data_IF_339041781889
#
_entry.id   IF_339041781889
#
_cell.length_a   1.000
_cell.length_b   1.000
_cell.length_c   1.000
_cell.angle_alpha   90.00
_cell.angle_beta   90.00
_cell.angle_gamma   90.00
#
_symmetry.space_group_name_H-M   'P 1'
#
loop_
_entity.id
_entity.type
_entity.pdbx_description
1 polymer ?
#
# COMPACT_ATOMS: atom_id res chain seq x y z
N UNK A 1 -9.76 -37.53 19.36
CA UNK A 1 -9.23 -36.20 18.56
C UNK A 1 -10.37 -35.45 18.69
N UNK A 2 -10.46 -34.14 19.60
CA UNK A 2 -11.06 -33.22 20.01
C UNK A 2 -11.27 -31.74 18.58
N UNK A 3 -12.40 -31.60 18.03
CA UNK A 3 -12.38 -31.20 16.86
C UNK A 3 -12.90 -29.25 17.78
N UNK A 4 -12.09 -28.75 17.53
CA UNK A 4 -12.45 -26.90 17.67
C UNK A 4 -13.69 -26.77 17.49
N UNK A 5 -14.79 -26.36 17.44
CA UNK A 5 -15.93 -25.81 17.54
C UNK A 5 -15.92 -24.41 17.26
N UNK A 6 -15.13 -24.28 17.63
CA UNK A 6 -14.74 -22.33 17.58
C UNK A 6 -14.25 -21.92 16.00
N UNK A 7 -13.07 -22.60 15.66
CA UNK A 7 -12.47 -22.77 13.93
C UNK A 7 -13.68 -22.74 13.04
N UNK A 8 -14.44 -23.77 13.35
CA UNK A 8 -15.34 -24.39 12.22
C UNK A 8 -16.63 -23.01 11.97
N UNK A 9 -16.91 -22.15 13.60
CA UNK A 9 -18.19 -20.68 13.43
C UNK A 9 -17.21 -19.76 12.28
N UNK A 10 -16.41 -20.03 12.57
CA UNK A 10 -15.22 -18.75 11.62
C UNK A 10 -15.33 -19.05 10.39
N UNK A 11 -14.66 -20.06 9.90
CA UNK A 11 -15.00 -20.77 8.04
C UNK A 11 -16.50 -20.37 7.64
N UNK A 12 -17.32 -20.64 8.67
CA UNK A 12 -18.95 -20.69 7.99
C UNK A 12 -19.08 -19.64 8.24
N UNK A 13 -18.88 -18.32 9.09
CA UNK A 13 -19.39 -16.79 8.97
C UNK A 13 -18.62 -15.99 7.47
N UNK A 14 -17.01 -16.71 7.37
CA UNK A 14 -16.71 -16.17 6.09
C UNK A 14 -17.25 -16.66 4.85
N UNK A 15 -17.82 -17.54 4.20
CA UNK A 15 -18.66 -18.55 3.04
C UNK A 15 -20.26 -17.93 3.08
N UNK A 16 -20.89 -17.13 3.93
CA UNK A 16 -21.96 -16.48 4.04
C UNK A 16 -22.11 -14.98 3.52
N UNK A 17 -20.67 -14.50 3.58
CA UNK A 17 -20.60 -13.15 3.14
C UNK A 17 -19.92 -13.00 1.93
N UNK A 18 -19.48 -13.70 1.45
CA UNK A 18 -19.40 -13.65 -0.13
C UNK A 18 -20.43 -13.82 -1.23
N UNK A 19 -21.34 -14.95 -0.56
CA UNK A 19 -23.06 -14.77 -1.82
C UNK A 19 -23.24 -13.63 -2.02
N UNK A 20 -23.40 -12.36 -1.15
CA UNK A 20 -24.40 -11.63 -1.49
C UNK A 20 -23.78 -10.27 -1.96
N UNK A 21 -22.88 -10.81 -2.31
CA UNK A 21 -22.26 -9.32 -3.48
C UNK A 21 -21.65 -10.02 -4.94
N UNK A 22 -23.01 -10.07 -5.59
CA UNK A 22 -23.25 -10.73 -7.11
C UNK A 22 -23.38 -9.19 -7.31
N UNK A 23 -22.60 -8.60 -8.15
CA UNK A 23 -23.14 -7.29 -9.07
C UNK A 23 -23.91 -7.64 -9.91
N UNK A 24 -25.06 -6.39 -10.14
CA UNK A 24 -25.98 -6.77 -11.08
C UNK A 24 -25.36 -5.85 -12.12
N UNK A 25 -25.44 -7.04 -13.49
CA UNK A 25 -24.85 -6.02 -14.79
C UNK A 25 -25.69 -5.19 -15.03
N UNK A 26 -24.71 -4.07 -15.35
CA UNK A 26 -25.51 -2.17 -15.23
C UNK A 26 -26.05 -2.54 -16.71
N UNK A 27 -27.45 -2.28 -16.45
CA UNK A 27 -28.50 -1.89 -17.12
C UNK A 27 -28.09 -0.48 -17.94
N UNK A 28 -27.86 -0.47 -19.26
CA UNK A 28 -28.26 0.66 -20.49
C UNK A 28 -28.97 1.87 -19.51
N UNK A 29 -28.33 3.12 -19.46
CA UNK A 29 -29.70 4.10 -19.61
C UNK A 29 -29.82 4.76 -20.86
N UNK A 30 -30.82 4.72 -21.30
CA UNK A 30 -31.91 5.19 -22.41
C UNK A 30 -31.08 6.10 -22.73
N UNK A 31 -31.11 7.49 -23.21
CA UNK A 31 -30.62 8.71 -23.53
C UNK A 31 -32.03 9.37 -24.42
N UNK A 32 -33.08 9.66 -23.67
CA UNK A 32 -34.37 10.08 -24.50
C UNK A 32 -34.17 11.86 -24.50
N UNK A 33 -33.88 12.69 -25.51
CA UNK A 33 -33.93 14.07 -25.42
C UNK A 33 -34.61 14.75 -25.15
N UNK A 34 -33.84 15.73 -24.77
CA UNK A 34 -35.06 17.37 -24.06
C UNK A 34 -34.08 18.45 -24.60
N UNK A 35 -35.33 19.30 -26.03
CA UNK A 35 -34.76 20.82 -25.88
C UNK A 35 -33.96 21.82 -24.56
N UNK A 36 -33.61 22.67 -25.67
CA UNK A 36 -32.97 24.34 -25.16
C UNK A 36 -33.71 24.94 -24.95
N UNK A 37 -34.16 25.95 -24.04
CA UNK A 37 -34.70 26.94 -23.77
C UNK A 37 -33.15 27.59 -23.04
N UNK A 38 -33.52 28.74 -23.32
CA UNK A 38 -32.27 29.91 -22.79
C UNK A 38 -32.52 30.97 -21.36
N UNK A 39 -31.42 31.79 -21.29
CA UNK A 39 -31.81 33.00 -20.82
C UNK A 39 -32.03 33.17 -19.71
N UNK A 40 -30.48 33.83 -18.55
CA UNK A 40 -30.28 34.97 -18.20
C UNK A 40 -29.09 35.27 -17.68
N UNK A 41 -28.04 35.96 -18.81
CA UNK A 41 -27.14 37.09 -17.63
C UNK A 41 -27.78 37.86 -16.62
N UNK A 42 -26.99 38.63 -15.59
CA UNK A 42 -26.00 39.39 -15.41
C UNK A 42 -24.94 39.70 -14.74
N UNK A 43 -24.00 40.20 -15.10
CA UNK A 43 -23.17 41.32 -14.63
C UNK A 43 -22.76 41.30 -12.66
N UNK A 44 -21.09 41.65 -12.86
CA UNK A 44 -20.80 42.83 -12.38
C UNK A 44 -20.20 42.52 -11.05
N UNK A 45 -18.17 42.96 -10.74
CA UNK A 45 -18.03 42.96 -9.88
C UNK A 45 -16.42 42.59 -9.51
N UNK A 46 -15.39 43.17 -9.62
CA UNK A 46 -14.56 43.67 -9.61
C UNK A 46 -12.83 43.97 -9.59
N UNK A 47 -12.66 44.84 -10.19
CA UNK A 47 -11.23 44.68 -11.14
C UNK A 47 -10.06 45.44 -9.24
N UNK A 48 -9.14 44.71 -8.93
CA UNK A 48 -8.23 44.77 -8.08
C UNK A 48 -6.51 44.96 -8.88
N UNK A 49 -5.95 45.60 -8.98
CA UNK A 49 -4.67 45.72 -9.84
C UNK A 49 -3.27 44.45 -9.53
N UNK A 50 -2.97 44.38 -10.28
CA UNK A 50 -1.90 43.40 -10.69
C UNK A 50 -0.07 44.00 -9.94
N UNK A 51 0.12 42.81 -8.78
CA UNK A 51 1.26 42.87 -8.54
C UNK A 51 2.33 41.54 -8.93
N UNK A 52 3.30 42.11 -9.50
CA UNK A 52 4.09 41.73 -10.48
C UNK A 52 5.02 40.70 -9.67
N UNK A 53 4.48 39.85 -9.25
CA UNK A 53 5.17 38.40 -9.06
C UNK A 53 4.98 37.40 -10.03
N UNK A 54 6.18 37.03 -10.77
CA UNK A 54 6.29 35.84 -11.63
C UNK A 54 5.44 34.45 -11.04
N UNK A 55 4.93 34.41 -12.21
CA UNK A 55 4.08 33.37 -12.53
C UNK A 55 4.73 31.85 -11.59
N UNK A 56 4.49 31.41 -10.46
CA UNK A 56 5.22 30.27 -9.99
C UNK A 56 3.61 29.25 -10.50
N UNK A 57 4.44 28.91 -11.19
CA UNK A 57 3.17 27.44 -12.41
C UNK A 57 3.33 26.95 -11.04
N UNK A 58 2.83 26.51 -10.44
CA UNK A 58 2.17 25.24 -9.68
C UNK A 58 1.84 23.72 -10.35
N UNK A 59 2.44 23.15 -10.87
CA UNK A 59 2.12 21.93 -11.42
C UNK A 59 1.35 21.01 -10.69
N UNK A 60 0.22 21.13 -10.07
CA UNK A 60 -0.42 20.22 -9.60
C UNK A 60 0.02 18.74 -10.21
N UNK A 61 0.65 18.24 -9.62
CA UNK A 61 1.73 16.63 -9.96
C UNK A 61 0.10 15.81 -9.86
N UNK A 62 -0.10 15.46 -11.05
CA UNK A 62 -1.35 14.19 -10.38
C UNK A 62 -0.69 13.66 -9.46
N UNK A 63 -1.61 13.37 -8.26
CA UNK A 63 -1.50 12.22 -7.26
C UNK A 63 -1.07 10.73 -7.78
N UNK A 64 -0.04 10.46 -8.33
CA UNK A 64 0.43 9.46 -9.46
C UNK A 64 1.50 9.26 -9.77
N UNK A 65 2.63 10.71 -10.34
CA UNK A 65 3.10 10.95 -11.28
C UNK A 65 4.48 11.82 -10.53
N UNK A 66 4.71 10.67 -9.48
CA UNK A 66 6.07 11.26 -8.63
C UNK A 66 7.18 10.45 -9.24
N UNK A 67 8.28 10.20 -10.17
CA UNK A 67 9.58 10.70 -10.61
C UNK A 67 9.97 9.33 -9.65
N UNK A 68 9.97 7.66 -10.49
CA UNK A 68 10.80 6.78 -10.28
C UNK A 68 11.27 6.63 -11.98
N UNK A 69 11.08 7.15 -12.73
CA UNK A 69 12.50 7.06 -13.66
C UNK A 69 13.92 7.34 -13.26
N UNK A 70 14.54 6.76 -12.73
CA UNK A 70 16.00 6.97 -12.62
C UNK A 70 16.31 6.57 -14.35
N UNK A 71 16.14 6.99 -15.24
CA UNK A 71 16.63 6.81 -16.84
C UNK A 71 17.95 6.42 -16.41
N UNK A 72 18.78 4.88 -16.59
CA UNK A 72 19.89 4.02 -16.85
C UNK A 72 20.15 3.36 -15.16
N UNK A 73 19.85 3.63 -14.37
CA UNK A 73 20.23 3.25 -12.96
C UNK A 73 19.50 1.86 -12.97
N UNK A 74 20.59 0.67 -12.96
CA UNK A 74 20.25 -0.41 -12.53
C UNK A 74 19.63 -0.80 -11.13
N UNK A 75 18.41 -0.24 -11.08
CA UNK A 75 17.85 -0.68 -9.54
C UNK A 75 17.84 -1.80 -8.90
N UNK A 76 18.72 -1.87 -7.56
CA UNK A 76 19.21 -3.14 -7.04
C UNK A 76 18.54 -3.32 -6.15
N UNK A 77 17.66 -4.55 -5.70
CA UNK A 77 16.94 -4.25 -4.51
C UNK A 77 17.52 -4.47 -3.41
N UNK A 78 19.23 -5.67 -3.56
CA UNK A 78 20.19 -6.15 -2.96
C UNK A 78 21.33 -5.00 -2.23
N UNK A 79 20.80 -3.42 -3.08
CA UNK A 79 21.68 -2.12 -2.32
C UNK A 79 21.16 -1.89 -0.81
N UNK A 80 21.39 -1.24 0.12
CA UNK A 80 20.65 -0.42 0.99
C UNK A 80 21.81 -0.99 2.35
N UNK A 81 21.63 -0.30 3.44
CA UNK A 81 22.47 -0.33 4.85
C UNK A 81 21.27 -1.37 5.64
N UNK A 82 21.74 -2.30 6.29
CA UNK A 82 20.87 -2.82 7.34
C UNK A 82 20.91 -1.86 8.18
N UNK A 83 19.89 -1.57 8.46
CA UNK A 83 19.21 -0.35 9.92
C UNK A 83 19.17 -1.81 10.86
N UNK A 84 19.30 -1.29 11.86
CA UNK A 84 18.89 -2.09 12.97
C UNK A 84 17.55 -1.24 13.93
N UNK A 85 16.60 -2.18 14.42
CA UNK A 85 15.63 -1.15 15.13
C UNK A 85 16.03 -1.50 16.91
N UNK A 86 17.11 -1.61 17.02
CA UNK A 86 17.10 -1.07 18.60
C UNK A 86 17.30 -0.19 19.09
N UNK A 87 17.50 0.98 18.37
CA UNK A 87 17.23 2.47 18.45
C UNK A 87 15.86 3.04 18.71
N UNK A 88 15.19 2.10 18.06
CA UNK A 88 13.10 2.31 18.37
C UNK A 88 13.05 2.22 19.63
N UNK A 89 12.40 3.12 20.20
CA UNK A 89 11.91 4.11 21.61
C UNK A 89 10.40 4.23 21.76
N UNK A 90 9.68 3.77 22.94
CA UNK A 90 8.56 4.33 22.65
C UNK A 90 8.59 5.53 23.88
N UNK A 91 7.23 6.25 23.16
CA UNK A 91 7.35 7.76 23.84
C UNK A 91 6.68 7.86 25.83
N UNK A 92 6.67 6.46 25.56
CA UNK A 92 5.74 6.69 26.95
C UNK A 92 4.99 5.16 27.43
N UNK A 93 5.18 4.35 28.56
CA UNK A 93 5.03 2.95 29.01
C UNK A 93 3.32 3.04 28.66
N UNK A 94 2.92 3.32 28.42
CA UNK A 94 1.83 3.39 27.91
C UNK A 94 1.16 3.06 26.34
N UNK A 95 2.40 2.84 25.59
CA UNK A 95 2.32 2.24 23.89
C UNK A 95 2.11 1.20 24.00
N UNK A 96 1.05 0.57 23.94
CA UNK A 96 0.64 -1.00 24.02
C UNK A 96 0.86 -1.32 22.62
N UNK A 97 0.78 -0.85 21.94
CA UNK A 97 1.78 -1.46 20.07
C UNK A 97 2.96 -1.44 20.04
N UNK A 98 3.79 -1.47 20.93
CA UNK A 98 5.19 -0.78 20.57
C UNK A 98 5.87 -2.29 20.35
N UNK A 99 5.74 -3.27 21.90
CA UNK A 99 5.92 -4.60 21.42
C UNK A 99 5.58 -5.01 20.30
N UNK A 100 4.31 -4.77 19.50
CA UNK A 100 4.30 -5.88 18.35
C UNK A 100 4.92 -4.89 17.10
N UNK A 101 4.85 -3.68 17.45
CA UNK A 101 5.43 -2.52 16.12
C UNK A 101 6.99 -3.04 16.28
N UNK A 102 7.90 -3.16 17.55
CA UNK A 102 9.46 -3.61 17.18
C UNK A 102 9.64 -4.66 17.09
N UNK A 103 9.04 -6.08 17.14
CA UNK A 103 9.27 -7.41 16.71
C UNK A 103 8.91 -7.10 15.44
N UNK A 104 8.18 -6.48 14.25
CA UNK A 104 7.88 -6.36 13.21
C UNK A 104 8.82 -5.71 12.09
N UNK A 105 9.52 -4.49 12.92
CA UNK A 105 10.53 -4.02 12.63
C UNK A 105 11.90 -4.81 12.31
N UNK A 106 11.96 -5.31 13.33
CA UNK A 106 13.10 -6.85 13.62
C UNK A 106 13.05 -7.66 12.34
N UNK A 107 11.95 -8.02 11.90
CA UNK A 107 11.57 -8.88 10.71
C UNK A 107 11.41 -8.77 9.52
N UNK A 108 11.74 -7.06 9.07
CA UNK A 108 11.71 -6.74 7.60
C UNK A 108 13.10 -6.99 7.39
N UNK A 109 14.26 -6.97 8.16
CA UNK A 109 15.79 -7.45 7.70
C UNK A 109 15.65 -9.20 7.09
N UNK A 110 14.53 -9.62 7.71
CA UNK A 110 14.84 -11.20 6.91
C UNK A 110 13.53 -11.47 6.37
N UNK A 111 12.33 -10.79 6.24
CA UNK A 111 11.82 -10.82 5.01
C UNK A 111 11.77 -10.07 3.43
N UNK A 112 12.51 -8.74 4.11
CA UNK A 112 12.44 -7.54 2.78
C UNK A 112 13.75 -7.93 2.30
N UNK A 113 13.92 -7.49 0.83
CA UNK A 113 15.46 -7.27 0.72
C UNK A 113 16.02 -6.06 1.08
N UNK A 114 16.92 -5.81 1.14
CA UNK A 114 18.15 -4.53 1.80
C UNK A 114 17.37 -2.97 1.62
N UNK A 115 17.37 -3.04 0.02
CA UNK A 115 16.74 -1.42 -0.25
C UNK A 115 15.56 -1.16 0.64
N UNK A 116 14.49 -1.95 -0.07
CA UNK A 116 12.97 -1.69 0.59
C UNK A 116 13.16 -1.82 3.02
N UNK A 117 13.94 -2.93 2.95
CA UNK A 117 13.90 -3.11 4.45
C UNK A 117 14.51 -1.62 4.87
N UNK A 118 15.54 -1.16 4.78
CA UNK A 118 16.55 0.36 4.93
C UNK A 118 15.17 1.22 4.65
N UNK A 119 14.71 1.49 3.86
CA UNK A 119 13.08 2.54 4.14
C UNK A 119 12.15 2.11 4.83
N UNK A 120 11.51 0.61 5.18
CA UNK A 120 10.30 0.38 6.13
C UNK A 120 10.89 0.90 7.65
N UNK A 121 12.49 0.23 7.90
CA UNK A 121 13.14 0.20 8.86
C UNK A 121 13.38 1.96 9.35
N UNK A 122 14.05 2.70 8.03
CA UNK A 122 13.88 3.92 8.26
C UNK A 122 13.05 4.81 8.89
N UNK A 123 11.63 4.23 8.50
CA UNK A 123 10.28 5.20 8.41
C UNK A 123 10.25 4.51 9.90
N UNK A 124 10.36 3.61 10.59
CA UNK A 124 10.30 3.45 12.14
C UNK A 124 10.88 3.73 12.95
N UNK A 125 12.43 3.91 12.56
CA UNK A 125 13.09 4.87 13.65
C UNK A 125 12.87 6.16 13.46
N UNK A 126 12.37 6.70 12.40
CA UNK A 126 11.78 8.32 12.67
C UNK A 126 10.44 8.08 12.64
N UNK A 127 9.75 7.43 13.37
CA UNK A 127 8.55 7.45 14.46
C UNK A 127 8.85 7.31 15.88
N UNK A 128 10.26 6.24 16.16
CA UNK A 128 10.50 6.07 17.26
C UNK A 128 10.33 7.55 18.37
N UNK A 129 10.39 7.55 19.22
CA UNK A 129 10.67 8.45 20.36
C UNK A 129 8.99 9.52 20.31
N UNK A 130 8.17 9.30 19.51
CA UNK A 130 6.91 9.98 19.44
C UNK A 130 5.78 9.28 19.58
N UNK A 131 4.27 10.03 19.79
CA UNK A 131 3.47 9.25 19.95
C UNK A 131 2.94 8.03 18.19
N UNK A 132 3.48 8.43 17.15
CA UNK A 132 3.27 7.86 15.96
C UNK A 132 3.55 6.64 16.21
N UNK A 133 4.94 5.93 16.93
CA UNK A 133 5.05 4.73 16.59
C UNK A 133 3.89 4.18 17.55
N UNK A 134 3.11 4.66 18.48
CA UNK A 134 1.95 4.21 19.45
C UNK A 134 0.64 3.88 18.20
N UNK A 135 0.62 4.40 17.07
CA UNK A 135 -0.33 4.19 15.85
C UNK A 135 -0.36 2.90 15.25
N UNK A 136 -1.02 1.75 15.98
CA UNK A 136 -1.57 0.62 15.08
C UNK A 136 -1.55 0.51 13.32
N UNK A 137 -1.38 1.76 12.56
CA UNK A 137 -1.36 1.85 11.53
C UNK A 137 0.00 2.35 11.27
N UNK A 138 1.23 2.60 11.93
CA UNK A 138 2.39 3.00 11.90
C UNK A 138 3.14 1.83 10.84
N UNK A 139 3.03 0.47 11.00
CA UNK A 139 3.52 -0.58 10.53
C UNK A 139 2.86 -0.53 9.02
N UNK A 140 1.90 -0.29 8.78
CA UNK A 140 1.13 -0.43 7.21
C UNK A 140 1.98 0.64 6.56
N UNK A 141 2.26 1.95 7.19
CA UNK A 141 3.03 3.15 6.77
C UNK A 141 4.16 2.96 6.41
N UNK A 142 5.12 2.39 7.43
CA UNK A 142 6.25 2.36 6.60
C UNK A 142 6.82 0.57 6.16
N UNK A 143 5.74 -0.13 6.07
CA UNK A 143 5.76 -1.39 4.75
C UNK A 143 5.84 -0.84 3.63
N UNK A 144 4.39 0.33 3.21
CA UNK A 144 4.58 0.98 2.33
C UNK A 144 5.56 1.91 1.90
N UNK A 145 6.07 2.81 2.86
CA UNK A 145 7.73 2.95 2.40
C UNK A 145 8.41 2.33 1.99
N UNK A 146 8.75 1.10 2.40
CA UNK A 146 9.49 -0.22 1.78
C UNK A 146 9.40 -0.43 0.50
N UNK A 147 7.48 -0.57 -0.24
CA UNK A 147 7.24 -0.97 -1.16
C UNK A 147 7.76 0.11 -2.00
N UNK A 148 7.42 1.19 -1.82
CA UNK A 148 7.67 2.27 -2.81
C UNK A 148 8.88 2.60 -2.84
N UNK A 149 9.97 2.47 -2.04
CA UNK A 149 11.77 2.06 -2.37
C UNK A 149 12.07 1.03 -3.17
N UNK A 150 10.62 0.07 -3.58
CA UNK A 150 11.32 -1.10 -4.19
C UNK A 150 11.52 -0.68 -5.86
N UNK A 151 12.70 -1.08 -6.53
CA UNK A 151 13.15 -1.61 -7.58
C UNK A 151 11.91 -3.20 -7.93
N UNK A 152 11.14 -2.29 -9.01
CA UNK A 152 10.59 -3.16 -9.53
C UNK A 152 10.81 -4.35 -10.35
N UNK A 153 10.87 -5.76 -10.29
CA UNK A 153 11.02 -7.12 -10.99
C UNK A 153 9.93 -7.18 -12.46
N UNK A 154 10.31 -6.91 -13.56
CA UNK A 154 9.63 -7.09 -14.63
C UNK A 154 9.41 -8.77 -14.88
N UNK A 155 10.06 -9.89 -14.41
CA UNK A 155 9.81 -10.90 -14.11
C UNK A 155 9.00 -11.49 -13.55
N UNK A 156 8.09 -10.85 -12.26
CA UNK A 156 6.94 -10.96 -11.80
C UNK A 156 5.57 -10.71 -12.08
N UNK A 157 5.60 -10.24 -13.63
CA UNK A 157 4.63 -9.76 -13.88
C UNK A 157 3.72 -10.43 -14.06
N UNK A 158 3.97 -11.47 -15.08
CA UNK A 158 2.95 -12.46 -15.13
C UNK A 158 2.55 -12.96 -14.31
N UNK A 159 3.07 -13.48 -13.11
CA UNK A 159 2.19 -13.99 -12.09
C UNK A 159 1.72 -12.64 -10.77
N UNK A 160 2.20 -11.87 -10.98
CA UNK A 160 1.43 -10.67 -10.88
C UNK A 160 0.10 -9.98 -11.64
N UNK A 161 -0.54 -10.66 -12.59
CA UNK A 161 -1.46 -10.47 -14.04
C UNK A 161 -2.59 -11.84 -13.05
N UNK A 162 -1.71 -13.00 -13.13
CA UNK A 162 -2.72 -14.07 -12.76
C UNK A 162 -3.03 -13.78 -11.33
N UNK A 163 -2.53 -13.63 -10.47
CA UNK A 163 -3.36 -12.69 -9.22
C UNK A 163 -4.20 -11.75 -9.13
N UNK A 164 -3.67 -11.19 -9.97
CA UNK A 164 -4.48 -9.62 -9.92
C UNK A 164 -5.75 -9.95 -10.26
N UNK A 165 -5.80 -11.18 -11.36
CA UNK A 165 -7.21 -11.64 -12.57
C UNK A 165 -8.04 -12.63 -11.26
N UNK A 166 -7.58 -13.44 -10.97
CA UNK A 166 -7.87 -13.93 -9.20
C UNK A 166 -8.51 -13.03 -8.38
N UNK A 167 -7.83 -12.24 -8.06
CA UNK A 167 -8.48 -11.17 -7.08
C UNK A 167 -9.78 -10.19 -7.54
N UNK A 168 -10.58 -10.49 -8.76
CA UNK A 168 -10.99 -9.74 -9.70
C UNK A 168 -10.71 -8.27 -9.66
N UNK A 169 -9.52 -8.01 -9.88
CA UNK A 169 -9.11 -6.83 -10.11
C UNK A 169 -8.79 -5.60 -8.71
N UNK A 170 -9.16 -6.06 -7.67
CA UNK A 170 -8.86 -5.30 -6.03
C UNK A 170 -7.78 -5.05 -6.55
N UNK A 171 -6.61 -6.06 -6.54
CA UNK A 171 -5.21 -5.75 -6.68
C UNK A 171 -4.66 -5.35 -7.73
N UNK A 172 -4.22 -4.07 -7.68
CA UNK A 172 -3.43 -4.03 -8.51
C UNK A 172 -2.29 -4.39 -9.39
N UNK A 173 -1.87 -4.65 -10.71
CA UNK A 173 -0.66 -5.62 -11.09
C UNK A 173 0.95 -4.75 -10.21
N UNK A 174 0.48 -3.54 -10.43
CA UNK A 174 1.96 -3.33 -10.30
C UNK A 174 1.90 -3.43 -8.67
N UNK A 175 0.96 -2.72 -7.95
CA UNK A 175 1.53 -3.24 -6.13
C UNK A 175 1.55 -4.43 -5.86
N UNK A 176 1.17 -5.76 -6.81
CA UNK A 176 1.36 -7.10 -6.29
C UNK A 176 3.21 -7.25 -6.95
N UNK A 177 3.38 -6.50 -8.12
CA UNK A 177 4.82 -6.49 -8.54
C UNK A 177 6.09 -5.77 -7.75
N UNK A 178 5.58 -4.25 -6.97
CA UNK A 178 6.63 -3.87 -5.94
C UNK A 178 6.33 -4.74 -4.82
N UNK A 179 5.49 -5.49 -4.44
CA UNK A 179 5.39 -6.84 -3.13
C UNK A 179 6.24 -7.81 -3.69
N UNK A 180 6.29 -8.69 -4.44
CA UNK A 180 6.76 -9.75 -4.78
C UNK A 180 8.39 -9.10 -5.10
N UNK A 181 8.64 -8.31 -5.53
CA UNK A 181 10.02 -7.74 -5.84
C UNK A 181 10.60 -7.15 -4.65
N UNK A 182 9.80 -6.67 -3.55
CA UNK A 182 10.52 -6.18 -2.74
C UNK A 182 10.90 -7.07 -1.39
N UNK A 183 10.34 -8.25 -1.36
CA UNK A 183 10.57 -9.58 -0.22
C UNK A 183 11.92 -10.61 -0.73
N UNK A 184 12.37 -11.42 0.09
CA UNK A 184 13.15 -11.98 0.00
C UNK A 184 12.97 -13.04 -0.89
N UNK A 185 13.99 -13.44 -2.08
CA UNK A 185 13.60 -14.78 -2.83
C UNK A 185 12.92 -16.41 -2.20
N UNK A 186 13.30 -16.60 -1.31
CA UNK A 186 13.37 -17.36 -0.63
C UNK A 186 11.66 -17.06 0.34
N UNK A 187 11.29 -16.08 0.15
CA UNK A 187 9.76 -15.36 0.54
C UNK A 187 9.01 -15.33 -0.35
N UNK A 188 8.88 -15.24 -1.37
CA UNK A 188 8.28 -14.72 -2.22
C UNK A 188 6.77 -15.42 -2.89
N UNK A 189 7.41 -16.71 -2.88
CA UNK A 189 6.10 -17.68 -3.01
C UNK A 189 4.76 -18.18 -1.68
N UNK A 190 5.63 -18.06 -0.39
CA UNK A 190 4.45 -17.87 0.38
C UNK A 190 3.98 -16.02 0.00
N UNK A 191 4.53 -15.02 0.43
CA UNK A 191 3.92 -13.77 -0.30
C UNK A 191 3.12 -14.00 -1.24
N UNK A 192 3.13 -14.69 -2.10
CA UNK A 192 2.35 -14.80 -3.63
C UNK A 192 1.28 -15.80 -3.04
N UNK A 193 1.51 -16.57 -2.18
CA UNK A 193 0.28 -17.25 -1.83
C UNK A 193 -0.70 -16.79 -0.85
N UNK A 194 -0.18 -15.99 -0.19
CA UNK A 194 -1.11 -14.70 0.79
C UNK A 194 -1.72 -13.88 0.09
N UNK A 195 -1.00 -13.19 -1.04
CA UNK A 195 -1.58 -12.16 -1.81
C UNK A 195 -2.96 -12.77 -2.82
N UNK A 196 -2.39 -14.02 -3.01
CA UNK A 196 -3.35 -14.13 -3.84
C UNK A 196 -4.82 -15.05 -3.16
N UNK A 197 -5.18 -14.84 -2.01
CA UNK A 197 -5.89 -15.68 -0.74
C UNK A 197 -6.33 -14.07 -0.06
N UNK A 198 -5.80 -13.13 0.14
CA UNK A 198 -6.42 -11.73 1.00
C UNK A 198 -6.11 -10.69 -0.15
N UNK A 199 -6.01 -10.77 -1.14
CA UNK A 199 -5.80 -9.89 -2.20
C UNK A 199 -5.27 -8.20 -2.06
N UNK A 200 -4.30 -8.07 -0.74
CA UNK A 200 -3.64 -7.08 0.33
C UNK A 200 -2.43 -7.37 0.23
N UNK A 201 -1.12 -6.56 0.11
CA UNK A 201 0.01 -6.56 0.25
C UNK A 201 0.62 -6.41 1.49
N UNK A 202 0.30 -5.50 2.09
CA UNK A 202 0.79 -5.10 2.73
C UNK A 202 0.52 -5.58 4.43
N UNK A 203 -0.63 -6.69 4.52
CA UNK A 203 -0.66 -7.10 5.27
C UNK A 203 -0.29 -8.50 5.23
N UNK A 204 -0.25 -8.87 4.16
CA UNK A 204 0.60 -10.20 3.42
C UNK A 204 2.48 -9.94 4.43
N UNK A 205 2.48 -8.50 3.68
CA UNK A 205 4.39 -8.80 4.47
C UNK A 205 4.43 -8.90 5.62
N UNK A 206 3.65 -8.17 6.26
CA UNK A 206 3.37 -8.24 7.79
C UNK A 206 3.48 -9.36 8.47
N UNK A 207 2.21 -10.36 8.05
CA UNK A 207 2.15 -11.72 7.91
C UNK A 207 3.47 -12.88 8.45
N UNK A 208 4.05 -12.52 7.29
CA UNK A 208 5.15 -12.99 7.15
C UNK A 208 6.39 -12.85 8.43
N UNK A 209 5.92 -12.09 8.87
CA UNK A 209 6.89 -10.98 9.75
C UNK A 209 6.50 -12.36 11.34
N UNK A 210 5.84 -12.81 11.30
CA UNK A 210 5.49 -13.24 12.47
C UNK A 210 5.56 -15.11 12.42
N UNK A 211 6.13 -15.22 11.60
CA UNK A 211 6.40 -16.83 10.93
C UNK A 211 7.94 -17.28 11.22
#
# INVERSE_FOLDING_TARGET
MQVDRSRFLVLAASLAAAACNQREPASSPDTGGAEPAGGAEPAGGEVQDPSAGSPRVWVESEPGAAAYRQDGEVCDNNSGANLDCRSLSAPSAHCESFDSTYRLCQSFSSILRPRPAEAAVGCMLDAGGSERICNWEIWQQCTNAGLQATCVDAKTRHQCETISSSCGGSLDTFSCQQGLSAVQPSKSQSLASCIQEFCEVPMCISDLGFY
#
